data_IF_182387518926
#
_entry.id   IF_182387518926
#
_cell.length_a   1.000
_cell.length_b   1.000
_cell.length_c   1.000
_cell.angle_alpha   90.00
_cell.angle_beta   90.00
_cell.angle_gamma   90.00
#
_symmetry.space_group_name_H-M   'P 1'
#
loop_
_entity.id
_entity.type
_entity.pdbx_description
1 polymer ?
#
# COMPACT_ATOMS: atom_id res chain seq x y z
N UNK A 1 -17.46 30.48 82.83
CA UNK A 1 -15.91 30.00 82.81
C UNK A 1 -16.02 28.62 81.75
N UNK A 2 -16.00 28.52 81.10
CA UNK A 2 -14.62 27.72 80.46
C UNK A 2 -15.37 26.28 80.06
N UNK A 3 -15.12 26.00 78.50
CA UNK A 3 -14.00 26.27 77.40
C UNK A 3 -14.26 25.29 76.19
N UNK A 4 -14.20 26.00 75.29
CA UNK A 4 -13.78 25.12 73.68
C UNK A 4 -12.79 23.84 74.15
N UNK A 5 -13.25 22.87 73.43
CA UNK A 5 -12.32 21.81 72.74
C UNK A 5 -12.43 21.50 71.70
N UNK A 6 -12.47 21.87 70.24
CA UNK A 6 -12.43 21.09 68.61
C UNK A 6 -11.76 20.02 68.75
N UNK A 7 -12.24 18.99 68.52
CA UNK A 7 -11.70 17.91 68.08
C UNK A 7 -11.08 17.74 66.74
N UNK A 8 -9.87 17.86 66.67
CA UNK A 8 -9.03 18.50 64.94
C UNK A 8 -9.11 16.94 64.43
N UNK A 9 -9.96 16.89 63.49
CA UNK A 9 -9.96 15.84 62.44
C UNK A 9 -8.82 16.09 61.54
N UNK A 10 -7.62 15.23 61.90
CA UNK A 10 -6.34 15.34 61.16
C UNK A 10 -6.61 14.36 60.12
N UNK A 11 -7.06 14.10 58.99
CA UNK A 11 -7.27 13.54 58.16
C UNK A 11 -5.83 13.14 57.77
N UNK A 12 -4.98 12.41 57.59
CA UNK A 12 -3.46 12.06 57.07
C UNK A 12 -3.82 11.57 56.09
N UNK A 13 -3.91 13.07 54.36
CA UNK A 13 -4.04 11.96 53.04
C UNK A 13 -2.09 11.97 53.69
N UNK A 14 -2.13 10.85 53.25
CA UNK A 14 -0.93 9.83 52.57
C UNK A 14 -0.86 10.19 51.05
N UNK A 15 -0.52 11.23 50.32
CA UNK A 15 0.48 11.33 48.91
C UNK A 15 1.46 10.80 48.97
N UNK A 16 0.94 9.15 48.61
CA UNK A 16 2.06 7.73 48.36
C UNK A 16 2.29 8.77 46.84
N UNK A 17 3.87 9.49 46.90
CA UNK A 17 4.74 9.75 45.88
C UNK A 17 4.92 8.68 44.84
N UNK A 18 4.80 8.88 43.55
CA UNK A 18 4.61 7.48 42.68
C UNK A 18 6.31 7.49 42.40
N UNK A 19 6.92 6.01 42.63
CA UNK A 19 8.12 5.42 42.45
C UNK A 19 8.41 6.23 41.12
N UNK A 20 9.69 6.72 41.16
CA UNK A 20 10.64 7.05 39.86
C UNK A 20 10.65 5.96 38.43
N UNK A 21 10.45 4.63 38.80
CA UNK A 21 10.14 4.28 37.82
C UNK A 21 9.00 3.98 36.99
N UNK A 22 7.92 4.35 37.47
CA UNK A 22 6.73 4.52 36.87
C UNK A 22 6.30 5.59 36.36
N UNK A 23 7.00 6.98 36.67
CA UNK A 23 7.10 8.48 36.80
C UNK A 23 7.77 8.40 34.97
N UNK A 24 8.74 7.34 35.29
CA UNK A 24 9.64 7.25 34.08
C UNK A 24 8.91 6.43 33.07
N UNK A 25 8.15 5.46 32.98
CA UNK A 25 7.85 4.44 32.35
C UNK A 25 6.20 5.37 32.05
N UNK A 26 5.76 6.35 32.52
CA UNK A 26 4.41 7.08 31.83
C UNK A 26 4.66 8.19 31.03
N UNK A 27 6.24 9.02 31.17
CA UNK A 27 6.48 9.63 30.27
C UNK A 27 7.24 9.01 29.01
N UNK A 28 7.50 7.57 28.72
CA UNK A 28 8.38 7.30 27.80
C UNK A 28 6.46 6.35 27.38
N UNK A 29 5.78 6.00 27.40
CA UNK A 29 4.40 5.89 26.77
C UNK A 29 4.13 6.93 26.65
N UNK A 30 4.01 8.11 27.08
CA UNK A 30 3.06 9.77 26.52
C UNK A 30 3.88 9.78 25.26
N UNK A 31 5.58 9.76 25.18
CA UNK A 31 6.25 10.24 24.34
C UNK A 31 5.68 8.97 22.99
N UNK A 32 5.52 7.99 22.99
CA UNK A 32 5.20 6.99 22.41
C UNK A 32 4.07 7.71 21.58
N UNK A 33 3.03 7.28 22.55
CA UNK A 33 1.95 8.15 21.23
C UNK A 33 1.44 8.86 20.99
N UNK A 34 2.36 10.09 21.33
CA UNK A 34 2.60 11.55 20.73
C UNK A 34 3.29 10.96 19.35
N UNK A 35 4.13 10.59 19.33
CA UNK A 35 4.88 10.00 17.75
C UNK A 35 4.21 9.23 17.66
N UNK A 36 3.16 8.13 17.57
CA UNK A 36 2.30 6.93 16.89
C UNK A 36 1.00 8.34 16.67
N UNK A 37 0.31 9.33 17.07
CA UNK A 37 -0.18 10.09 16.85
C UNK A 37 0.08 11.41 15.50
N UNK A 38 1.93 11.50 15.80
CA UNK A 38 2.24 12.20 14.57
C UNK A 38 2.00 11.60 13.10
N UNK A 39 2.48 10.09 13.39
CA UNK A 39 2.72 9.40 12.46
C UNK A 39 1.09 8.81 12.10
N UNK A 40 0.13 9.11 12.65
CA UNK A 40 -1.55 8.54 11.98
C UNK A 40 -1.93 9.92 11.22
N UNK A 41 -1.52 11.31 12.33
CA UNK A 41 -1.88 12.57 11.21
C UNK A 41 -1.39 12.99 10.00
N UNK A 42 -0.33 12.18 9.60
CA UNK A 42 -0.25 12.20 8.32
C UNK A 42 -0.30 11.08 7.32
N UNK A 43 -1.29 10.07 8.05
CA UNK A 43 -1.94 8.94 7.30
C UNK A 43 -3.28 9.48 7.07
N UNK A 44 -3.90 9.98 7.68
CA UNK A 44 -5.47 10.79 8.05
C UNK A 44 -5.20 11.60 6.55
N UNK A 45 -5.06 11.88 5.17
CA UNK A 45 -5.02 12.65 4.53
C UNK A 45 -6.40 12.14 3.67
N UNK A 46 -7.57 13.38 3.67
CA UNK A 46 -8.98 12.85 3.16
C UNK A 46 -8.42 12.78 1.71
N UNK A 47 -8.74 12.36 0.79
CA UNK A 47 -8.60 11.95 -0.90
C UNK A 47 -9.66 12.66 -1.51
N UNK A 48 -9.94 13.25 -2.63
CA UNK A 48 -10.70 13.93 -3.59
C UNK A 48 -11.25 13.54 -4.68
N UNK A 49 -12.06 12.88 -5.09
CA UNK A 49 -12.00 12.82 -6.75
C UNK A 49 -11.20 13.63 -7.58
N UNK A 50 -10.46 12.33 -8.50
CA UNK A 50 -9.72 13.21 -8.87
C UNK A 50 -8.18 13.61 -8.74
N UNK A 51 -7.72 13.24 -7.90
CA UNK A 51 -6.74 12.99 -6.82
C UNK A 51 -5.71 11.56 -7.45
N UNK A 52 -4.47 12.34 -7.91
CA UNK A 52 -3.03 10.97 -8.08
C UNK A 52 -3.21 10.83 -6.90
N UNK A 53 -3.12 9.13 -6.83
CA UNK A 53 -2.42 7.96 -5.75
C UNK A 53 -1.39 7.26 -6.27
N UNK A 54 -0.58 6.61 -5.30
CA UNK A 54 0.09 5.57 -5.45
C UNK A 54 -0.43 4.40 -4.72
N UNK A 55 -0.36 3.47 -5.31
CA UNK A 55 -0.24 1.92 -4.73
C UNK A 55 0.76 1.36 -4.72
N UNK A 56 1.09 0.15 -3.40
CA UNK A 56 2.02 -0.37 -3.21
C UNK A 56 1.95 -1.48 -3.92
N UNK A 57 2.57 -1.52 -5.34
CA UNK A 57 2.72 -2.97 -5.70
C UNK A 57 3.82 -4.01 -5.04
N UNK A 58 3.21 -4.75 -3.66
CA UNK A 58 3.70 -6.01 -3.15
C UNK A 58 4.28 -6.98 -4.05
N UNK A 59 5.68 -6.99 -4.45
CA UNK A 59 6.69 -7.80 -4.73
C UNK A 59 5.46 -8.56 -6.37
N UNK A 60 5.87 -8.15 -7.18
CA UNK A 60 5.43 -9.05 -8.36
C UNK A 60 6.81 -9.99 -8.95
N UNK A 61 8.02 -9.89 -8.16
CA UNK A 61 8.80 -10.93 -8.20
C UNK A 61 10.22 -10.70 -6.92
N UNK A 62 10.60 -11.69 -5.95
CA UNK A 62 11.13 -11.81 -5.19
C UNK A 62 13.09 -11.27 -5.03
N UNK A 63 13.22 -10.94 -6.78
CA UNK A 63 14.26 -10.08 -6.95
C UNK A 63 14.68 -8.71 -7.02
N UNK A 64 13.56 -7.95 -6.93
CA UNK A 64 13.86 -7.03 -7.04
C UNK A 64 13.41 -6.25 -5.81
N UNK A 65 14.40 -5.59 -5.35
CA UNK A 65 14.50 -4.64 -3.85
C UNK A 65 14.15 -3.51 -3.74
N UNK A 66 13.42 -2.89 -5.20
CA UNK A 66 12.42 -1.78 -4.87
C UNK A 66 11.08 -2.16 -5.20
N UNK A 67 10.40 -1.42 -4.26
CA UNK A 67 8.99 -1.58 -4.19
C UNK A 67 8.25 -0.54 -5.18
N UNK A 68 7.52 -1.18 -6.24
CA UNK A 68 6.96 0.05 -7.31
C UNK A 68 5.71 0.61 -7.21
N UNK A 69 5.68 2.03 -7.22
CA UNK A 69 3.89 2.15 -6.84
C UNK A 69 3.64 2.23 -8.03
N UNK A 70 1.86 2.05 -8.18
CA UNK A 70 1.58 2.05 -9.32
C UNK A 70 0.45 3.46 -8.98
N UNK A 71 0.65 4.06 -10.11
CA UNK A 71 -0.19 5.75 -9.68
C UNK A 71 -1.56 5.58 -10.79
N UNK A 72 -2.35 6.12 -9.78
CA UNK A 72 -3.99 5.58 -10.16
C UNK A 72 -4.48 6.81 -9.83
N UNK A 73 -5.45 7.09 -10.79
CA UNK A 73 -6.57 8.67 -10.05
C UNK A 73 -8.06 7.86 -9.32
N UNK A 74 -8.46 8.81 -8.55
CA UNK A 74 -9.57 8.39 -7.74
C UNK A 74 -10.92 8.96 -8.75
N UNK A 75 -11.77 8.18 -9.13
CA UNK A 75 -12.98 8.21 -9.70
C UNK A 75 -14.26 8.38 -8.71
N UNK A 76 -14.16 7.12 -8.11
CA UNK A 76 -15.36 7.15 -7.16
C UNK A 76 -14.88 6.50 -5.35
N UNK A 77 -16.24 7.24 -4.67
CA UNK A 77 -16.05 6.72 -3.36
C UNK A 77 -17.34 6.09 -3.09
N UNK A 78 -17.17 5.36 -2.36
CA UNK A 78 -18.14 4.09 -1.68
C UNK A 78 -18.24 4.70 0.17
N UNK A 79 -19.21 4.95 1.06
CA UNK A 79 -18.94 4.56 2.05
C UNK A 79 -19.83 3.41 2.61
N UNK A 80 -18.85 2.18 3.06
CA UNK A 80 -20.11 1.58 3.78
C UNK A 80 -19.33 1.06 5.31
N UNK A 81 -20.33 0.66 6.28
CA UNK A 81 -19.98 0.66 7.47
C UNK A 81 -18.93 1.43 8.58
N UNK A 82 -18.72 2.80 7.91
CA UNK A 82 -18.07 3.13 8.18
C UNK A 82 -16.65 3.44 7.43
N UNK A 83 -16.40 2.71 6.64
CA UNK A 83 -15.37 2.80 5.97
C UNK A 83 -15.63 3.38 4.44
N UNK A 84 -14.21 4.17 4.45
CA UNK A 84 -14.35 4.96 2.81
C UNK A 84 -13.50 3.90 1.93
N UNK A 85 -14.19 3.32 0.96
CA UNK A 85 -13.71 2.73 0.27
C UNK A 85 -13.81 3.49 -1.23
N UNK A 86 -12.46 3.41 -1.54
CA UNK A 86 -12.08 3.86 -3.27
C UNK A 86 -12.23 3.06 -4.71
N UNK A 87 -12.94 3.57 -5.97
CA UNK A 87 -12.25 2.61 -7.15
C UNK A 87 -11.21 3.71 -7.75
N UNK A 88 -10.49 2.99 -8.21
CA UNK A 88 -9.10 3.61 -8.61
C UNK A 88 -8.38 3.16 -10.21
N UNK A 89 -8.81 3.42 -11.21
CA UNK A 89 -8.12 3.59 -12.90
C UNK A 89 -7.13 3.58 -12.65
N UNK A 90 -5.72 2.86 -13.00
CA UNK A 90 -4.29 2.97 -13.48
C UNK A 90 -4.99 3.00 -15.18
N UNK A 91 -3.56 3.95 -15.74
CA UNK A 91 -3.48 4.16 -17.21
C UNK A 91 -4.27 2.99 -18.10
N UNK A 92 -4.12 1.68 -17.59
CA UNK A 92 -4.33 0.72 -18.66
C UNK A 92 -5.73 -0.46 -18.29
N UNK A 93 -6.38 0.67 -17.54
CA UNK A 93 -7.73 -0.33 -16.73
C UNK A 93 -8.10 0.44 -15.03
N UNK A 94 -9.57 -0.37 -14.81
CA UNK A 94 -9.80 -0.12 -13.84
C UNK A 94 -9.94 -0.78 -12.90
N UNK A 95 -9.36 -0.41 -11.69
CA UNK A 95 -8.90 -1.96 -11.21
C UNK A 95 -10.33 -2.18 -10.29
N UNK A 96 -10.56 -3.52 -10.56
CA UNK A 96 -11.79 -4.16 -9.85
C UNK A 96 -11.94 -4.13 -8.22
N UNK A 97 -10.74 -4.48 -8.08
CA UNK A 97 -10.26 -4.52 -6.15
C UNK A 97 -10.75 -2.97 -5.68
N UNK A 98 -11.31 -2.59 -4.51
CA UNK A 98 -11.67 -1.04 -3.88
C UNK A 98 -10.12 -0.68 -2.78
N UNK A 99 -10.03 -0.14 -2.62
CA UNK A 99 -9.19 0.47 -1.37
C UNK A 99 -9.49 1.17 -0.76
N UNK A 100 -8.58 1.44 0.68
CA UNK A 100 -8.93 2.11 1.87
C UNK A 100 -7.97 3.19 1.69
N UNK A 101 -8.62 4.26 2.27
CA UNK A 101 -7.42 5.62 2.03
C UNK A 101 -5.95 5.49 2.96
N UNK A 102 -5.92 4.07 3.66
CA UNK A 102 -4.59 3.75 4.35
C UNK A 102 -3.58 2.66 3.07
N UNK A 103 -4.00 2.56 2.21
CA UNK A 103 -3.40 1.64 1.11
C UNK A 103 -2.96 3.06 0.04
N UNK A 104 -2.98 4.31 0.46
CA UNK A 104 -2.35 4.78 -1.00
C UNK A 104 -1.39 5.69 -0.45
N UNK A 105 -0.75 6.16 -1.47
CA UNK A 105 0.55 6.84 -1.25
C UNK A 105 -0.11 8.58 -1.77
N UNK A 106 0.48 9.20 -0.89
CA UNK A 106 -0.16 10.74 -1.77
C UNK A 106 1.39 10.80 -2.77
N UNK A 107 0.73 11.19 -4.08
CA UNK A 107 0.97 11.25 -5.46
C UNK A 107 0.37 12.80 -5.99
N UNK A 108 -0.52 13.48 -4.69
CA UNK A 108 -1.17 14.76 -5.45
C UNK A 108 -0.13 15.69 -5.92
N UNK A 109 1.23 16.09 -5.92
CA UNK A 109 2.11 16.94 -5.92
C UNK A 109 2.56 16.52 -7.66
N UNK A 110 2.98 15.32 -7.71
CA UNK A 110 3.21 14.94 -8.91
C UNK A 110 2.33 14.65 -10.04
N UNK A 111 3.46 15.56 -11.68
CA UNK A 111 2.37 15.59 -12.62
C UNK A 111 2.17 13.83 -13.68
N UNK A 112 0.85 13.57 -13.29
CA UNK A 112 0.79 12.26 -14.60
C UNK A 112 -0.24 12.81 -15.43
N UNK A 113 -0.14 13.21 -16.34
CA UNK A 113 -0.42 14.11 -17.43
C UNK A 113 -1.44 12.76 -18.12
N UNK A 114 -0.77 11.88 -18.51
CA UNK A 114 -1.95 10.68 -19.06
C UNK A 114 -2.97 10.14 -17.91
N UNK A 115 -3.51 10.39 -16.69
CA UNK A 115 -3.90 10.24 -15.63
C UNK A 115 -4.75 11.15 -15.89
N UNK A 116 -4.34 12.45 -15.43
CA UNK A 116 -5.58 13.23 -15.94
C UNK A 116 -6.53 13.04 -16.98
N UNK A 117 -5.89 12.95 -18.02
CA UNK A 117 -6.60 12.69 -19.38
C UNK A 117 -7.32 12.02 -19.58
N UNK A 118 -8.02 10.74 -18.90
CA UNK A 118 -7.76 9.78 -18.67
C UNK A 118 -9.13 9.80 -19.18
N UNK A 119 -9.20 8.81 -19.95
CA UNK A 119 -11.29 8.37 -20.42
C UNK A 119 -11.50 6.90 -19.45
N UNK A 120 -12.24 7.56 -18.57
CA UNK A 120 -12.82 5.96 -17.85
C UNK A 120 -13.81 5.39 -18.53
N UNK A 121 -14.71 6.01 -19.74
CA UNK A 121 -15.83 4.83 -19.69
C UNK A 121 -15.23 4.08 -21.39
N UNK A 122 -14.20 4.02 -21.45
CA UNK A 122 -13.59 3.09 -22.38
C UNK A 122 -12.75 2.09 -22.05
N UNK A 123 -12.27 2.64 -20.61
CA UNK A 123 -11.74 1.64 -20.05
C UNK A 123 -12.26 -0.04 -19.89
N UNK A 124 -11.46 -0.90 -19.98
CA UNK A 124 -11.68 -2.23 -19.25
C UNK A 124 -11.53 -2.57 -17.89
N UNK A 125 -12.28 -3.52 -17.13
CA UNK A 125 -12.32 -3.40 -15.44
C UNK A 125 -10.95 -4.95 -15.45
N UNK A 126 -9.97 -4.40 -14.74
CA UNK A 126 -8.94 -5.46 -15.25
C UNK A 126 -8.32 -5.54 -13.01
N UNK A 127 -7.88 -6.70 -13.33
CA UNK A 127 -7.08 -7.12 -11.88
C UNK A 127 -6.09 -6.29 -11.36
N UNK A 128 -5.59 -6.03 -10.39
CA UNK A 128 -4.39 -5.23 -9.62
C UNK A 128 -3.22 -5.41 -9.89
N UNK A 129 -3.26 -7.16 -10.05
CA UNK A 129 -1.91 -7.86 -10.37
C UNK A 129 -1.51 -7.51 -11.79
N UNK A 130 -2.91 -7.85 -12.96
CA UNK A 130 -2.80 -7.53 -14.21
C UNK A 130 -2.26 -6.10 -14.84
N UNK A 131 -3.04 -5.17 -13.78
CA UNK A 131 -2.49 -3.71 -13.78
C UNK A 131 -1.33 -2.95 -13.34
N UNK A 132 -0.64 -3.75 -12.35
CA UNK A 132 0.59 -3.88 -12.28
C UNK A 132 1.92 -4.42 -12.54
N UNK A 133 1.51 -5.69 -13.26
CA UNK A 133 2.34 -5.95 -14.28
C UNK A 133 2.71 -5.20 -15.50
N UNK A 134 2.00 -4.84 -16.16
CA UNK A 134 1.48 -4.08 -17.35
C UNK A 134 2.33 -2.58 -17.29
N UNK A 135 1.83 -1.75 -15.99
CA UNK A 135 3.12 -0.72 -15.54
C UNK A 135 4.52 -1.07 -15.28
N UNK A 136 4.50 -2.04 -15.04
CA UNK A 136 6.00 -2.21 -14.59
C UNK A 136 7.03 -3.01 -15.80
N UNK A 137 6.12 -3.17 -16.95
CA UNK A 137 6.13 -3.75 -17.91
C UNK A 137 6.60 -4.98 -17.33
N UNK A 138 6.29 -5.58 -16.27
CA UNK A 138 6.90 -6.93 -15.93
C UNK A 138 5.67 -8.02 -16.60
N UNK A 139 6.26 -8.05 -18.10
CA UNK A 139 5.47 -9.86 -18.86
C UNK A 139 6.02 -10.53 -17.73
N UNK A 140 4.85 -10.65 -17.50
CA UNK A 140 5.30 -12.04 -16.45
C UNK A 140 5.54 -13.05 -17.73
N UNK A 141 6.72 -13.74 -17.72
CA UNK A 141 7.17 -14.70 -18.67
C UNK A 141 6.00 -15.10 -18.21
N UNK A 142 4.64 -16.15 -18.87
CA UNK A 142 4.51 -16.73 -18.74
C UNK A 142 5.13 -18.19 -18.49
N UNK A 143 5.18 -18.29 -17.20
CA UNK A 143 6.52 -19.02 -15.99
C UNK A 143 7.09 -20.22 -16.61
N UNK A 144 7.88 -19.28 -17.37
CA UNK A 144 8.89 -20.76 -18.39
C UNK A 144 9.21 -21.62 -16.71
N UNK A 145 8.60 -22.61 -16.73
CA UNK A 145 9.31 -23.81 -16.01
C UNK A 145 10.32 -24.08 -15.66
N UNK A 146 11.35 -23.45 -16.91
CA UNK A 146 12.41 -23.02 -17.11
C UNK A 146 13.46 -22.98 -15.63
N UNK A 147 14.04 -23.67 -14.58
CA UNK A 147 14.96 -23.38 -13.89
C UNK A 147 15.48 -21.91 -14.18
N UNK A 148 15.89 -21.15 -15.14
CA UNK A 148 16.96 -20.50 -15.48
C UNK A 148 16.80 -19.16 -16.43
N UNK A 149 17.15 -18.25 -16.56
CA UNK A 149 17.14 -16.96 -17.26
C UNK A 149 16.81 -17.50 -18.95
N UNK A 150 15.42 -16.89 -19.10
CA UNK A 150 14.75 -17.35 -20.18
C UNK A 150 15.32 -16.48 -21.49
N UNK A 151 16.40 -15.55 -20.78
CA UNK A 151 16.70 -14.70 -22.20
C UNK A 151 17.95 -15.84 -23.28
N UNK A 152 18.70 -16.73 -22.13
CA UNK A 152 19.54 -17.76 -23.10
C UNK A 152 19.10 -18.53 -23.63
N UNK A 153 19.78 -19.06 -25.24
CA UNK A 153 19.46 -20.25 -25.82
C UNK A 153 19.00 -21.01 -25.61
N UNK A 154 19.72 -21.67 -24.75
CA UNK A 154 19.09 -22.94 -23.74
C UNK A 154 17.73 -23.09 -23.20
N UNK A 155 17.18 -21.97 -23.20
CA UNK A 155 15.78 -21.91 -22.85
C UNK A 155 14.80 -22.31 -23.49
N UNK A 156 13.90 -23.88 -23.25
CA UNK A 156 12.98 -25.02 -24.07
C UNK A 156 11.86 -23.37 -24.51
N UNK A 157 11.76 -22.32 -23.50
CA UNK A 157 10.21 -21.37 -24.23
C UNK A 157 11.04 -20.73 -25.13
N UNK A 158 12.41 -20.63 -26.08
CA UNK A 158 12.68 -19.62 -26.83
C UNK A 158 12.87 -20.81 -27.72
N UNK A 159 12.39 -21.54 -27.69
CA UNK A 159 12.77 -23.21 -29.26
C UNK A 159 11.74 -22.65 -29.66
N UNK A 160 10.15 -22.74 -28.69
CA UNK A 160 8.80 -23.32 -29.34
C UNK A 160 8.63 -21.71 -30.16
N UNK A 161 8.98 -20.72 -29.54
CA UNK A 161 8.29 -20.09 -30.09
C UNK A 161 8.95 -19.19 -31.52
N UNK A 162 9.58 -20.28 -32.24
CA UNK A 162 9.98 -20.21 -33.68
C UNK A 162 8.75 -20.38 -34.52
N UNK A 163 7.74 -19.64 -35.01
CA UNK A 163 7.17 -20.03 -36.02
C UNK A 163 7.80 -20.87 -37.29
N UNK A 164 7.75 -21.86 -37.18
CA UNK A 164 7.91 -22.66 -37.79
C UNK A 164 8.54 -22.70 -39.76
N UNK A 165 10.30 -22.32 -39.02
CA UNK A 165 10.69 -22.41 -40.37
C UNK A 165 10.55 -23.99 -40.62
N UNK A 166 9.98 -24.35 -41.99
CA UNK A 166 10.05 -25.74 -42.31
C UNK A 166 11.22 -25.75 -42.95
N UNK A 167 12.25 -26.48 -42.76
CA UNK A 167 13.13 -26.68 -43.20
C UNK A 167 13.85 -27.91 -43.01
N UNK A 168 13.29 -28.81 -44.32
CA UNK A 168 13.50 -30.29 -44.91
C UNK A 168 13.85 -31.31 -43.71
N UNK A 169 12.99 -32.48 -43.43
CA UNK A 169 13.03 -33.21 -43.26
C UNK A 169 14.46 -34.06 -43.15
N UNK A 170 14.23 -34.52 -41.44
CA UNK A 170 15.59 -36.01 -41.63
C UNK A 170 15.38 -36.36 -40.17
N UNK A 171 15.13 -37.26 -39.61
CA UNK A 171 14.54 -37.97 -38.83
C UNK A 171 16.52 -38.78 -38.58
N UNK A 172 16.91 -38.45 -37.11
CA UNK A 172 17.34 -39.78 -36.43
C UNK A 172 18.28 -38.99 -35.22
N UNK A 173 18.92 -40.21 -34.50
CA UNK A 173 18.25 -40.90 -34.26
C UNK A 173 17.82 -40.70 -32.52
#
# INVERSE_FOLDING_TARGET
METFRSEVNKNYLFTIKPSFHLIMKTAFYSKLDAYLNKLDTKRQRTYVIGDIVGLKVSDVDRTNNSSTILPCKIIEKYSQNNETLHVVPAQNGIIKKRFDQMAFFDLTTANFALLRALDTDQLPTIAFIQASQLYTNFKSIETCKCAGNCNTNSCYCRTLRRPDTIVNGRTRP
#
